data_IF_770166454005
#
_entry.id   IF_770166454005
#
_cell.length_a   1.000
_cell.length_b   1.000
_cell.length_c   1.000
_cell.angle_alpha   90.00
_cell.angle_beta   90.00
_cell.angle_gamma   90.00
#
_symmetry.space_group_name_H-M   'P 1'
#
loop_
_entity.id
_entity.type
_entity.pdbx_description
1 polymer ?
#
# COMPACT_ATOMS: atom_id res chain seq x y z
N UNK A 1 5.95 -7.74 -19.96
CA UNK A 1 5.81 -9.15 -19.15
C UNK A 1 3.98 -8.48 -19.05
N UNK A 2 3.57 -9.42 -19.28
CA UNK A 2 1.92 -9.64 -19.34
C UNK A 2 1.91 -9.83 -17.73
N UNK A 3 0.61 -8.73 -17.30
CA UNK A 3 0.62 -8.72 -15.55
C UNK A 3 -0.97 -9.84 -15.37
N UNK A 4 -1.77 -9.47 -14.01
CA UNK A 4 -3.07 -9.71 -13.82
C UNK A 4 -4.10 -9.47 -14.73
N UNK A 5 -4.32 -9.52 -15.80
CA UNK A 5 -6.04 -9.34 -16.41
C UNK A 5 -6.80 -10.30 -16.25
N UNK A 6 -8.11 -9.35 -15.71
CA UNK A 6 -8.94 -9.37 -14.82
C UNK A 6 -10.51 -8.87 -15.96
N UNK A 7 -11.36 -9.38 -16.54
CA UNK A 7 -12.61 -9.24 -16.82
C UNK A 7 -13.44 -10.37 -15.96
N UNK A 8 -14.20 -9.32 -14.75
CA UNK A 8 -15.01 -10.26 -13.89
C UNK A 8 -16.48 -9.29 -13.95
N UNK A 9 -17.21 -10.64 -13.73
CA UNK A 9 -18.81 -9.92 -14.03
C UNK A 9 -19.05 -10.98 -12.53
N UNK A 10 -19.56 -10.57 -11.36
CA UNK A 10 -19.62 -11.53 -10.04
C UNK A 10 -21.08 -11.04 -9.57
N UNK A 11 -21.82 -11.79 -9.26
CA UNK A 11 -23.00 -11.70 -8.45
C UNK A 11 -22.93 -12.62 -7.40
N UNK A 12 -22.94 -11.34 -5.75
CA UNK A 12 -23.06 -11.64 -4.68
C UNK A 12 -24.26 -12.05 -3.72
N UNK A 13 -24.37 -11.77 -2.82
CA UNK A 13 -25.55 -12.12 -1.74
C UNK A 13 -26.15 -10.74 -1.97
N UNK A 14 -27.41 -10.25 -1.47
CA UNK A 14 -28.00 -8.95 -1.39
C UNK A 14 -28.33 -8.42 -2.72
N UNK A 15 -27.75 -8.66 -4.06
CA UNK A 15 -27.88 -7.99 -5.28
C UNK A 15 -26.78 -7.27 -5.42
N UNK A 16 -25.57 -7.07 -4.68
CA UNK A 16 -23.94 -7.10 -4.95
C UNK A 16 -23.86 -7.82 -6.04
N UNK A 17 -22.93 -6.95 -7.10
CA UNK A 17 -22.31 -7.16 -8.29
C UNK A 17 -20.72 -6.78 -8.58
N UNK A 18 -20.15 -7.59 -8.63
CA UNK A 18 -18.52 -7.15 -8.66
C UNK A 18 -18.43 -7.27 -9.99
N UNK A 19 -18.40 -5.47 -11.03
CA UNK A 19 -18.02 -5.60 -12.21
C UNK A 19 -16.69 -4.81 -12.78
N UNK A 20 -15.79 -5.67 -13.20
CA UNK A 20 -14.89 -4.23 -13.34
C UNK A 20 -13.98 -5.47 -14.83
N UNK A 21 -13.02 -4.45 -15.25
CA UNK A 21 -11.98 -4.86 -16.71
C UNK A 21 -10.91 -3.84 -16.74
N UNK A 22 -9.76 -4.79 -15.99
CA UNK A 22 -8.38 -4.33 -15.66
C UNK A 22 -7.37 -5.32 -16.15
N UNK A 23 -5.64 -4.85 -15.79
CA UNK A 23 -4.79 -5.50 -16.19
C UNK A 23 -3.77 -4.51 -15.04
N UNK A 24 -3.16 -6.02 -14.37
CA UNK A 24 -2.49 -5.31 -13.18
C UNK A 24 -1.17 -5.87 -13.16
N UNK A 25 -0.08 -5.01 -12.96
CA UNK A 25 1.17 -5.44 -13.20
C UNK A 25 1.08 -7.31 -12.62
N UNK A 26 2.12 -7.97 -12.88
CA UNK A 26 2.80 -8.94 -12.16
C UNK A 26 4.12 -8.83 -11.45
N UNK A 27 4.41 -7.77 -10.73
CA UNK A 27 5.59 -7.56 -9.84
C UNK A 27 4.56 -6.51 -8.81
N UNK A 28 5.98 -6.35 -7.89
CA UNK A 28 5.58 -5.22 -6.87
C UNK A 28 4.45 -5.51 -5.89
N UNK A 29 3.65 -4.17 -5.10
CA UNK A 29 2.36 -4.66 -4.79
C UNK A 29 1.55 -3.70 -4.85
N UNK A 30 0.16 -4.35 -5.48
CA UNK A 30 -0.55 -3.44 -5.81
C UNK A 30 -1.82 -3.80 -4.87
N UNK A 31 -2.13 -2.55 -3.85
CA UNK A 31 -3.29 -2.44 -3.53
C UNK A 31 -4.48 -2.45 -3.77
N UNK A 32 -5.87 -3.20 -3.22
CA UNK A 32 -7.13 -2.91 -3.18
C UNK A 32 -7.32 -2.02 -2.68
N UNK A 33 -8.15 -0.90 -2.75
CA UNK A 33 -8.96 0.13 -1.40
C UNK A 33 -9.60 0.38 -2.02
N UNK A 34 -10.99 0.09 -0.55
CA UNK A 34 -12.38 0.90 -0.73
C UNK A 34 -12.69 0.78 0.05
N UNK A 35 -14.19 1.28 0.95
CA UNK A 35 -15.45 0.95 1.93
C UNK A 35 -15.41 -0.42 1.70
N UNK A 36 -15.36 -0.51 3.16
CA UNK A 36 -16.34 -2.32 3.71
C UNK A 36 -17.58 -2.68 2.75
N UNK A 37 -17.78 -3.69 2.13
CA UNK A 37 -18.81 -4.24 0.96
C UNK A 37 -18.30 -3.66 -0.20
N UNK A 38 -17.18 -2.81 -0.96
CA UNK A 38 -16.83 -2.65 -2.01
C UNK A 38 -16.46 -3.48 -3.00
N UNK A 39 -15.84 -4.85 -2.39
CA UNK A 39 -15.99 -6.46 -3.18
C UNK A 39 -14.98 -6.59 -3.35
N UNK A 40 -14.17 -5.98 -2.45
CA UNK A 40 -12.23 -6.72 -2.34
C UNK A 40 -11.93 -7.86 -2.09
N UNK A 41 -12.76 -8.16 -1.24
CA UNK A 41 -12.62 -10.13 -1.10
C UNK A 41 -12.92 -11.16 -2.06
N UNK A 42 -14.35 -10.55 -2.54
CA UNK A 42 -14.44 -11.11 -3.51
C UNK A 42 -14.12 -11.34 -4.79
N UNK A 43 -12.84 -10.01 -4.80
CA UNK A 43 -12.30 -9.74 -6.12
C UNK A 43 -11.17 -10.99 -5.62
N UNK A 44 -10.39 -11.12 -4.44
CA UNK A 44 -9.49 -12.20 -4.30
C UNK A 44 -10.13 -13.50 -4.48
N UNK A 45 -11.15 -13.72 -3.94
CA UNK A 45 -11.92 -15.15 -4.08
C UNK A 45 -11.83 -15.36 -5.53
N UNK A 46 -12.09 -14.71 -6.22
CA UNK A 46 -12.75 -14.28 -7.67
C UNK A 46 -10.98 -15.09 -8.47
N UNK A 47 -10.33 -14.58 -7.87
CA UNK A 47 -8.54 -14.49 -8.20
C UNK A 47 -8.13 -15.70 -7.97
N UNK A 48 -8.39 -15.78 -6.75
CA UNK A 48 -7.23 -17.69 -5.50
C UNK A 48 -8.85 -18.82 -6.16
N UNK A 49 -9.70 -18.31 -6.85
CA UNK A 49 -10.76 -19.70 -7.88
C UNK A 49 -11.81 -20.11 -6.32
N UNK A 50 -11.75 -18.93 -5.71
CA UNK A 50 -12.35 -19.61 -4.38
C UNK A 50 -13.85 -19.40 -4.73
N UNK A 51 -13.95 -18.26 -5.21
CA UNK A 51 -15.45 -17.94 -6.11
C UNK A 51 -15.33 -17.91 -8.30
N UNK A 52 -16.75 -18.90 -8.33
CA UNK A 52 -16.45 -18.68 -10.02
C UNK A 52 -17.26 -17.63 -9.89
N UNK A 53 -16.62 -16.65 -10.97
CA UNK A 53 -17.80 -15.52 -11.28
C UNK A 53 -18.15 -16.30 -12.34
N UNK A 54 -19.33 -15.03 -13.39
CA UNK A 54 -20.19 -15.73 -14.49
C UNK A 54 -18.91 -15.86 -15.52
N UNK A 55 -20.20 -16.53 -16.38
CA UNK A 55 -19.61 -17.57 -17.55
C UNK A 55 -18.31 -16.73 -18.58
N UNK A 56 -18.76 -15.70 -18.86
CA UNK A 56 -18.26 -14.98 -19.28
C UNK A 56 -16.65 -14.19 -18.81
N UNK A 57 -16.62 -14.36 -17.46
CA UNK A 57 -15.39 -13.58 -16.99
C UNK A 57 -13.97 -14.18 -17.47
N UNK A 58 -12.80 -13.46 -17.36
CA UNK A 58 -11.61 -13.65 -17.43
C UNK A 58 -10.98 -13.41 -16.41
N UNK A 59 -10.39 -14.63 -16.10
CA UNK A 59 -9.06 -14.34 -15.04
C UNK A 59 -7.54 -15.14 -15.53
N UNK A 60 -6.75 -13.96 -16.44
CA UNK A 60 -5.10 -14.50 -16.73
C UNK A 60 -4.51 -13.97 -16.02
N UNK A 61 -3.38 -14.87 -15.38
CA UNK A 61 -2.36 -14.67 -14.83
C UNK A 61 -0.95 -14.80 -15.78
N UNK A 62 -0.04 -13.63 -16.54
CA UNK A 62 0.59 -13.99 -17.20
C UNK A 62 -0.04 -14.69 -18.45
N UNK A 63 1.09 -15.90 -18.80
CA UNK A 63 0.15 -16.55 -19.88
C UNK A 63 -0.69 -17.63 -19.64
N UNK A 64 -0.89 -17.62 -18.61
CA UNK A 64 -1.70 -19.07 -18.47
C UNK A 64 -3.62 -18.24 -17.68
N UNK A 65 -4.13 -18.86 -18.66
CA UNK A 65 -5.77 -18.80 -18.24
C UNK A 65 -6.48 -19.16 -17.39
N UNK A 66 -6.70 -18.70 -15.81
CA UNK A 66 -7.31 -19.38 -14.86
C UNK A 66 -8.85 -19.87 -14.73
N UNK A 67 -9.59 -18.22 -15.43
CA UNK A 67 -11.04 -18.44 -15.99
C UNK A 67 -11.01 -17.88 -17.67
N UNK A 68 -11.60 -18.39 -18.48
CA UNK A 68 -12.47 -17.71 -19.80
C UNK A 68 -13.54 -18.44 -19.83
N UNK A 69 -14.23 -17.94 -20.66
CA UNK A 69 -15.70 -18.80 -21.45
C UNK A 69 -15.30 -20.72 -21.20
N UNK A 70 -15.79 -20.90 -20.77
CA UNK A 70 -16.14 -23.17 -20.77
C UNK A 70 -14.91 -23.38 -20.55
N UNK A 71 -13.46 -22.27 -19.49
CA UNK A 71 -12.70 -23.11 -18.89
C UNK A 71 -12.79 -22.54 -17.20
N UNK A 72 -12.45 -23.40 -16.36
CA UNK A 72 -12.40 -23.05 -15.09
C UNK A 72 -11.17 -23.72 -14.15
N UNK A 73 -10.11 -23.02 -13.74
CA UNK A 73 -8.84 -23.88 -13.03
C UNK A 73 -9.17 -23.80 -11.67
N UNK A 74 -9.38 -24.85 -11.34
CA UNK A 74 -9.53 -24.29 -9.36
C UNK A 74 -8.28 -24.61 -8.77
N UNK A 75 -8.83 -23.77 -7.44
CA UNK A 75 -7.89 -23.12 -6.48
C UNK A 75 -6.27 -24.32 -6.48
N UNK A 76 -6.68 -25.33 -6.33
CA UNK A 76 -5.64 -26.34 -6.07
C UNK A 76 -4.83 -26.49 -7.11
N UNK A 77 -4.62 -25.75 -8.39
CA UNK A 77 -4.27 -25.99 -9.38
C UNK A 77 -3.29 -24.02 -9.88
N UNK A 78 -4.12 -23.22 -9.22
CA UNK A 78 -3.50 -22.26 -9.26
C UNK A 78 -2.57 -22.30 -8.16
N UNK A 79 -1.25 -21.40 -8.92
CA UNK A 79 -0.15 -21.31 -7.87
C UNK A 79 -0.38 -19.98 -6.96
N UNK A 80 -1.52 -19.84 -6.30
CA UNK A 80 -1.84 -19.06 -5.62
C UNK A 80 -1.42 -18.84 -3.92
N UNK A 81 -1.16 -18.10 -3.17
CA UNK A 81 -1.15 -18.50 -1.75
C UNK A 81 -1.97 -17.37 -1.30
N UNK A 82 -2.88 -17.69 -0.41
CA UNK A 82 -3.84 -16.24 0.29
C UNK A 82 -3.86 -16.62 1.79
N UNK A 83 -3.55 -15.52 2.33
CA UNK A 83 -3.81 -15.29 3.73
C UNK A 83 -5.14 -14.09 4.00
N UNK A 84 -5.78 -14.39 4.89
CA UNK A 84 -7.13 -14.20 5.07
C UNK A 84 -6.87 -13.20 6.41
N UNK A 85 -7.76 -12.49 6.66
CA UNK A 85 -7.95 -11.28 7.96
C UNK A 85 -7.54 -12.47 8.86
N UNK A 86 -8.41 -13.59 9.22
CA UNK A 86 -8.19 -14.28 9.62
C UNK A 86 -6.92 -15.33 9.64
N UNK A 87 -6.04 -15.83 10.45
CA UNK A 87 -4.71 -16.47 10.26
C UNK A 87 -4.79 -18.02 10.02
N UNK A 88 -6.47 -18.71 9.99
CA UNK A 88 -6.74 -19.93 9.77
C UNK A 88 -5.63 -20.88 9.72
N UNK A 89 -4.78 -20.67 10.91
CA UNK A 89 -4.07 -21.76 10.84
C UNK A 89 -4.42 -23.44 11.18
N UNK A 90 -3.52 -24.19 11.19
CA UNK A 90 -4.19 -25.59 11.43
C UNK A 90 -4.28 -25.40 12.94
N UNK A 91 -5.41 -25.76 13.86
CA UNK A 91 -5.31 -25.85 14.98
C UNK A 91 -5.04 -27.12 16.20
N UNK A 92 -4.80 -28.43 15.28
CA UNK A 92 -3.77 -29.53 15.67
C UNK A 92 -2.66 -30.03 15.26
N UNK A 93 -1.63 -28.86 14.88
CA UNK A 93 -0.23 -28.94 14.38
C UNK A 93 0.18 -27.19 15.38
N UNK A 94 1.56 -27.68 15.86
CA UNK A 94 2.17 -26.04 16.33
C UNK A 94 2.72 -25.58 15.27
N UNK A 95 3.22 -24.63 15.30
CA UNK A 95 3.84 -23.59 14.62
C UNK A 95 4.85 -24.09 13.61
N UNK A 96 5.58 -24.79 14.09
CA UNK A 96 6.65 -25.76 13.23
C UNK A 96 6.14 -26.63 12.45
N UNK A 97 4.51 -27.40 12.53
CA UNK A 97 4.17 -28.21 11.48
C UNK A 97 3.44 -27.81 10.65
N UNK A 98 2.24 -26.39 10.82
CA UNK A 98 2.27 -25.77 9.96
C UNK A 98 2.51 -24.94 9.09
N UNK A 99 4.12 -24.73 9.32
CA UNK A 99 5.41 -24.60 8.03
C UNK A 99 5.62 -25.10 7.34
N UNK A 100 6.22 -26.78 8.41
CA UNK A 100 6.32 -27.93 7.28
C UNK A 100 4.90 -28.63 6.21
N UNK A 101 4.23 -28.40 6.96
CA UNK A 101 2.61 -28.68 5.89
C UNK A 101 2.74 -27.81 4.66
N UNK A 102 2.81 -26.50 4.40
CA UNK A 102 3.18 -25.60 3.34
C UNK A 102 4.40 -26.35 2.62
N UNK A 103 5.36 -26.36 2.97
CA UNK A 103 6.91 -26.94 2.82
C UNK A 103 7.12 -27.96 2.23
N UNK A 104 6.29 -29.03 2.37
CA UNK A 104 6.22 -30.64 1.94
C UNK A 104 4.82 -30.68 0.41
N UNK A 105 4.55 -29.47 0.61
CA UNK A 105 2.98 -29.47 -0.82
C UNK A 105 3.48 -28.19 -1.53
N UNK A 106 4.77 -28.15 -1.47
CA UNK A 106 5.25 -27.26 -2.97
C UNK A 106 5.25 -27.48 -4.18
N UNK A 107 4.66 -26.94 -4.86
CA UNK A 107 4.87 -27.60 -6.23
C UNK A 107 6.33 -26.93 -7.09
N UNK A 108 7.00 -26.49 -6.79
CA UNK A 108 8.25 -25.90 -7.19
C UNK A 108 9.38 -25.78 -5.86
N UNK A 109 10.74 -26.14 -5.99
CA UNK A 109 11.76 -25.28 -5.25
C UNK A 109 11.81 -23.95 -5.90
N UNK A 110 11.37 -22.70 -5.07
CA UNK A 110 11.85 -21.28 -5.52
C UNK A 110 12.79 -20.62 -4.78
N UNK A 111 13.82 -21.95 -4.16
CA UNK A 111 15.00 -21.32 -2.87
C UNK A 111 14.72 -20.65 -1.91
N UNK A 112 12.91 -20.71 -1.49
CA UNK A 112 13.12 -20.17 0.02
C UNK A 112 13.35 -21.17 0.57
N UNK A 113 13.82 -21.20 1.64
CA UNK A 113 14.78 -22.00 3.16
C UNK A 113 13.46 -22.29 3.79
N UNK A 114 13.24 -23.03 4.61
CA UNK A 114 12.32 -23.08 5.89
C UNK A 114 12.93 -21.73 7.22
N UNK A 115 14.15 -21.87 7.14
CA UNK A 115 15.16 -21.06 8.17
C UNK A 115 15.06 -19.48 8.29
N UNK A 116 15.41 -19.42 6.65
CA UNK A 116 15.07 -18.00 5.70
C UNK A 116 13.98 -17.31 6.35
N UNK A 117 12.31 -18.28 6.22
CA UNK A 117 11.55 -17.67 6.19
C UNK A 117 11.37 -17.43 7.97
N UNK A 118 11.79 -17.90 8.89
CA UNK A 118 11.22 -18.00 10.05
C UNK A 118 12.41 -16.73 10.93
N UNK A 119 13.40 -16.60 10.16
CA UNK A 119 14.33 -15.52 10.00
C UNK A 119 13.45 -13.95 10.62
N UNK A 120 13.56 -14.12 8.61
CA UNK A 120 12.17 -12.84 8.05
C UNK A 120 11.61 -12.13 8.74
N UNK A 121 10.34 -13.39 9.46
CA UNK A 121 8.93 -13.40 10.15
C UNK A 121 9.35 -13.39 11.85
N UNK A 122 10.55 -13.51 12.21
CA UNK A 122 10.73 -13.39 13.58
C UNK A 122 9.75 -14.43 14.29
N UNK A 123 9.96 -15.71 14.07
CA UNK A 123 9.18 -16.83 14.58
C UNK A 123 9.88 -18.26 15.20
N UNK A 124 11.40 -18.14 15.68
CA UNK A 124 12.29 -18.57 15.96
C UNK A 124 11.85 -18.86 17.51
N UNK A 125 11.33 -17.94 18.21
CA UNK A 125 10.75 -18.37 19.77
C UNK A 125 9.53 -19.04 19.83
N UNK A 126 9.01 -19.25 18.64
CA UNK A 126 7.55 -19.66 18.49
C UNK A 126 7.41 -20.79 17.87
N UNK A 127 8.24 -21.13 17.36
CA UNK A 127 8.33 -22.53 16.17
C UNK A 127 7.26 -23.91 17.19
N UNK A 128 7.55 -24.08 18.47
CA UNK A 128 7.09 -24.80 19.11
C UNK A 128 5.74 -24.70 20.09
N UNK A 129 5.09 -22.89 19.91
CA UNK A 129 3.90 -22.88 20.40
C UNK A 129 2.29 -23.50 19.10
N UNK A 130 1.66 -23.90 20.34
CA UNK A 130 0.17 -24.10 19.45
C UNK A 130 -0.52 -22.49 18.98
N UNK A 131 -1.31 -22.75 17.81
CA UNK A 131 -2.04 -22.04 17.21
C UNK A 131 -2.77 -21.18 18.48
N UNK A 132 -3.88 -21.33 19.35
CA UNK A 132 -4.26 -20.68 20.21
C UNK A 132 -3.73 -19.85 21.39
N UNK A 133 -2.40 -20.12 21.44
CA UNK A 133 -1.49 -19.51 22.24
C UNK A 133 -0.74 -17.89 21.62
N UNK A 134 -0.76 -18.01 20.50
CA UNK A 134 0.13 -17.15 19.62
C UNK A 134 -0.94 -15.62 19.84
N UNK A 135 -0.55 -14.54 19.70
CA UNK A 135 -1.16 -13.51 19.80
C UNK A 135 -1.71 -13.28 18.12
N UNK A 136 -2.68 -12.47 17.82
CA UNK A 136 -3.05 -11.72 16.58
C UNK A 136 -2.06 -11.76 15.35
N UNK A 137 -0.95 -10.97 15.90
CA UNK A 137 0.19 -10.32 15.01
C UNK A 137 0.73 -11.70 14.83
N UNK A 138 1.45 -12.71 15.79
CA UNK A 138 2.36 -13.74 15.80
C UNK A 138 1.10 -14.67 14.79
N UNK A 139 0.06 -14.91 15.09
CA UNK A 139 -0.65 -15.47 14.18
C UNK A 139 -0.68 -15.53 12.84
N UNK A 140 -0.47 -14.23 12.62
CA UNK A 140 -0.71 -13.96 11.13
C UNK A 140 0.41 -13.36 10.65
N UNK A 141 1.57 -13.71 11.16
CA UNK A 141 3.04 -13.57 10.24
C UNK A 141 3.32 -15.50 10.28
N UNK A 142 2.89 -15.97 11.37
CA UNK A 142 2.99 -17.66 10.75
C UNK A 142 1.97 -17.87 9.62
N UNK A 143 1.29 -17.28 9.29
CA UNK A 143 0.03 -17.15 8.50
C UNK A 143 0.51 -17.10 6.86
N UNK A 144 1.37 -15.83 6.83
CA UNK A 144 2.38 -15.15 5.76
C UNK A 144 3.54 -16.40 5.56
N UNK A 145 4.23 -17.09 6.66
CA UNK A 145 5.09 -17.88 6.56
C UNK A 145 4.81 -19.47 5.99
N UNK A 146 3.59 -20.28 6.08
CA UNK A 146 2.92 -20.82 5.74
C UNK A 146 3.05 -20.29 4.34
N UNK A 147 2.05 -18.99 3.84
CA UNK A 147 2.01 -18.92 2.46
C UNK A 147 3.43 -18.60 1.87
N UNK A 148 4.28 -18.26 1.53
CA UNK A 148 5.82 -17.84 1.30
C UNK A 148 6.33 -19.46 1.11
N UNK A 149 5.95 -20.26 2.15
CA UNK A 149 6.40 -21.49 1.89
C UNK A 149 5.73 -22.72 0.79
N UNK A 150 5.10 -22.43 0.04
CA UNK A 150 4.04 -22.29 -0.45
C UNK A 150 4.13 -22.63 -2.23
N UNK A 151 5.34 -21.93 -2.20
CA UNK A 151 6.05 -21.02 -3.35
C UNK A 151 4.93 -20.64 -4.40
N UNK A 152 4.58 -19.64 -4.17
CA UNK A 152 3.54 -19.20 -5.13
C UNK A 152 3.73 -17.96 -6.28
N UNK A 153 3.30 -18.08 -7.34
CA UNK A 153 3.80 -17.53 -8.16
C UNK A 153 2.91 -15.75 -7.53
N UNK A 154 2.09 -16.06 -6.97
CA UNK A 154 1.20 -15.03 -6.31
C UNK A 154 0.57 -14.95 -5.09
N UNK A 155 1.12 -13.84 -4.22
CA UNK A 155 0.45 -13.41 -2.77
C UNK A 155 -0.65 -12.66 -2.82
N UNK A 156 -1.90 -13.74 -2.04
CA UNK A 156 -2.66 -12.31 -1.85
C UNK A 156 -3.22 -12.01 -0.59
N UNK A 157 -3.46 -11.01 0.01
CA UNK A 157 -2.96 -10.59 1.45
C UNK A 157 -4.78 -9.77 1.51
N UNK A 158 -5.76 -10.25 2.60
CA UNK A 158 -6.47 -10.05 2.50
C UNK A 158 -7.08 -9.27 4.14
N UNK A 159 -6.84 -7.80 4.07
CA UNK A 159 -6.54 -7.69 5.40
C UNK A 159 -5.67 -7.84 6.38
N UNK A 160 -4.69 -8.04 6.53
CA UNK A 160 -3.91 -9.32 6.95
C UNK A 160 -3.66 -8.38 8.07
N UNK A 161 -3.59 -6.82 8.49
CA UNK A 161 -3.13 -6.50 9.53
C UNK A 161 -4.21 -5.78 10.77
N UNK A 162 -5.47 -5.87 10.17
CA UNK A 162 -6.39 -5.25 10.59
C UNK A 162 -6.97 -6.07 12.03
N UNK A 163 -6.49 -6.61 12.70
CA UNK A 163 -6.14 -7.16 14.38
C UNK A 163 -4.93 -6.75 14.80
N UNK A 164 -3.88 -6.12 14.56
CA UNK A 164 -3.03 -6.23 15.01
C UNK A 164 -3.03 -4.47 15.80
N UNK A 165 -1.78 -4.49 16.55
CA UNK A 165 -1.79 -2.96 17.38
C UNK A 165 -0.71 -2.64 16.28
N UNK A 166 -0.41 -1.22 16.71
CA UNK A 166 0.39 -0.24 15.05
C UNK A 166 1.88 -0.89 15.66
N UNK A 167 2.53 -1.24 16.32
CA UNK A 167 3.85 -1.69 16.21
C UNK A 167 3.99 -3.03 15.63
N UNK A 168 3.32 -3.90 16.05
CA UNK A 168 2.90 -5.49 14.85
C UNK A 168 2.51 -4.75 13.87
N UNK A 169 1.51 -4.29 13.23
CA UNK A 169 2.01 -3.67 11.81
C UNK A 169 2.65 -3.28 10.99
N UNK A 170 3.51 -2.49 11.84
CA UNK A 170 4.30 -1.58 11.19
C UNK A 170 5.48 -2.71 11.22
N UNK A 171 5.81 -3.71 11.85
CA UNK A 171 6.93 -4.32 11.64
C UNK A 171 6.32 -5.52 10.73
N UNK A 172 5.34 -5.72 10.43
CA UNK A 172 4.87 -6.45 9.44
C UNK A 172 4.81 -5.83 7.76
N UNK A 173 4.55 -4.80 7.64
CA UNK A 173 4.55 -3.54 6.72
C UNK A 173 6.11 -3.98 6.22
N UNK A 174 6.83 -3.45 7.09
CA UNK A 174 8.53 -3.52 6.77
C UNK A 174 8.83 -4.61 6.34
N UNK A 175 8.49 -5.97 6.80
CA UNK A 175 8.57 -7.36 6.25
C UNK A 175 8.15 -7.80 4.86
N UNK A 176 6.67 -7.26 4.77
CA UNK A 176 6.41 -7.55 3.24
C UNK A 176 6.89 -7.14 2.33
N UNK A 177 7.13 -5.84 2.32
CA UNK A 177 7.88 -4.97 1.41
C UNK A 177 9.13 -5.38 1.37
N UNK A 178 10.17 -5.66 1.86
CA UNK A 178 11.16 -6.38 1.91
C UNK A 178 11.20 -7.66 1.28
N UNK A 179 10.00 -8.47 1.32
CA UNK A 179 9.73 -9.65 0.77
C UNK A 179 9.27 -9.95 -0.65
N UNK A 180 8.64 -8.67 -0.98
CA UNK A 180 8.17 -8.17 -2.24
C UNK A 180 9.44 -8.18 -3.42
N UNK A 181 10.36 -7.13 -2.93
CA UNK A 181 11.29 -6.60 -3.67
C UNK A 181 12.71 -7.98 -3.58
N UNK A 182 12.72 -8.59 -2.51
CA UNK A 182 13.99 -9.93 -2.55
C UNK A 182 13.26 -11.10 -2.91
N UNK A 183 11.69 -11.31 -3.45
CA UNK A 183 11.38 -12.60 -3.93
C UNK A 183 11.16 -12.52 -5.79
N UNK A 184 10.73 -10.98 -5.94
CA UNK A 184 9.96 -10.56 -6.96
C UNK A 184 8.70 -11.50 -6.97
N UNK A 185 8.11 -11.16 -5.98
CA UNK A 185 6.86 -11.80 -5.69
C UNK A 185 5.58 -10.69 -6.12
N UNK A 186 4.97 -10.93 -6.83
CA UNK A 186 3.61 -9.99 -7.07
C UNK A 186 2.40 -10.52 -5.87
N UNK A 187 2.34 -9.15 -5.30
CA UNK A 187 1.26 -9.18 -4.34
C UNK A 187 0.02 -8.38 -4.21
N UNK A 188 -0.98 -9.34 -3.76
CA UNK A 188 -2.52 -8.20 -4.00
C UNK A 188 -2.85 -8.18 -2.99
N UNK A 189 -2.62 -6.71 -2.20
CA UNK A 189 -3.12 -6.45 -1.05
C UNK A 189 -4.21 -5.45 -1.01
N UNK A 190 -5.13 -6.14 -0.06
CA UNK A 190 -6.26 -5.51 0.39
C UNK A 190 -6.51 -4.87 1.61
N UNK A 191 -6.32 -3.66 2.12
CA UNK A 191 -6.77 -2.70 3.23
C UNK A 191 -7.67 -1.85 3.03
N UNK A 192 -8.35 -1.37 3.92
CA UNK A 192 -9.22 -0.05 3.74
C UNK A 192 -8.70 1.22 4.91
N UNK A 193 -7.51 0.94 5.28
CA UNK A 193 -6.61 1.87 5.63
C UNK A 193 -5.65 2.56 4.70
N UNK A 194 -5.78 3.48 4.55
CA UNK A 194 -4.64 4.31 3.80
C UNK A 194 -3.15 4.66 3.92
N UNK A 195 -2.83 4.58 5.58
CA UNK A 195 -1.55 4.56 6.04
C UNK A 195 -1.04 3.07 5.27
N UNK A 196 -1.49 2.21 5.87
CA UNK A 196 -1.28 0.79 5.08
C UNK A 196 -0.67 1.19 4.01
N UNK A 197 -1.50 1.22 3.16
CA UNK A 197 -1.30 1.38 1.64
C UNK A 197 0.23 2.31 0.95
N UNK A 198 -0.37 3.77 2.09
CA UNK A 198 0.36 4.43 1.42
C UNK A 198 2.28 3.78 1.51
N UNK A 199 2.23 2.63 2.52
CA UNK A 199 3.91 2.46 3.16
C UNK A 199 3.96 1.02 2.04
N UNK A 200 3.02 0.35 1.72
CA UNK A 200 3.49 -0.86 0.92
C UNK A 200 2.99 -0.78 -0.41
N UNK A 201 2.14 -0.14 -1.27
CA UNK A 201 1.81 -0.45 -2.51
C UNK A 201 2.46 0.73 -3.32
N UNK A 202 2.67 -0.03 -5.01
CA UNK A 202 3.32 0.40 -5.72
C UNK A 202 2.52 0.85 -6.92
N UNK A 203 1.43 0.43 -6.52
CA UNK A 203 -0.09 0.14 -7.48
C UNK A 203 -0.82 0.44 -6.74
N UNK A 204 -2.45 1.38 -7.19
CA UNK A 204 -3.40 1.39 -6.23
C UNK A 204 -4.65 0.92 -7.30
N UNK A 205 -5.46 0.36 -7.17
CA UNK A 205 -6.81 -0.41 -7.29
C UNK A 205 -7.61 0.34 -6.61
N UNK A 206 -8.86 1.52 -6.82
CA UNK A 206 -10.01 1.94 -6.22
C UNK A 206 -11.16 1.18 -6.69
N UNK A 207 -11.85 0.68 -5.57
CA UNK A 207 -13.19 -0.23 -5.95
C UNK A 207 -14.36 0.95 -4.58
N UNK A 208 -15.37 0.80 -5.25
CA UNK A 208 -16.24 1.44 -4.66
C UNK A 208 -17.35 0.25 -5.34
N UNK A 209 -18.72 0.27 -4.40
CA UNK A 209 -19.90 -0.50 -5.20
C UNK A 209 -20.15 -1.13 -6.14
N UNK A 210 -18.70 -2.42 -5.81
CA UNK A 210 -18.69 -3.13 -6.84
C UNK A 210 -17.78 -3.20 -8.01
N UNK A 211 -17.57 -1.82 -8.87
CA UNK A 211 -17.21 -1.34 -9.95
C UNK A 211 -15.47 -0.79 -9.17
N UNK A 212 -14.86 -0.81 -10.41
CA UNK A 212 -13.38 -0.10 -10.82
C UNK A 212 -13.86 1.48 -10.40
N UNK A 213 -13.33 2.06 -9.73
CA UNK A 213 -13.26 3.64 -9.45
C UNK A 213 -11.78 4.38 -10.74
N UNK A 214 -10.85 4.03 -10.07
CA UNK A 214 -9.38 4.65 -10.62
C UNK A 214 -8.67 3.37 -10.44
N UNK A 215 -7.41 2.91 -11.32
CA UNK A 215 -6.13 2.57 -10.78
C UNK A 215 -4.87 3.72 -11.74
N UNK A 216 -3.56 3.44 -11.07
CA UNK A 216 -2.40 3.63 -10.97
C UNK A 216 -2.04 3.59 -10.50
N UNK A 217 -0.73 4.66 -10.43
CA UNK A 217 0.52 4.42 -9.51
C UNK A 217 -0.32 5.51 -8.11
N UNK A 218 0.08 5.01 -7.12
CA UNK A 218 0.02 4.83 -5.57
C UNK A 218 0.09 6.65 -5.64
N UNK A 219 1.44 7.32 -6.06
CA UNK A 219 1.63 8.56 -5.99
C UNK A 219 0.72 9.37 -7.02
N UNK A 220 0.36 9.02 -8.01
CA UNK A 220 -0.56 9.50 -8.84
C UNK A 220 -1.95 9.59 -8.39
N UNK A 221 -2.90 8.73 -7.73
CA UNK A 221 -3.78 8.52 -7.57
C UNK A 221 -3.78 9.29 -6.04
N UNK A 222 -3.13 8.97 -4.98
CA UNK A 222 -2.94 9.54 -4.00
C UNK A 222 -2.97 11.36 -4.25
N UNK A 223 -2.21 11.76 -5.21
CA UNK A 223 -2.91 13.04 -5.81
C UNK A 223 -3.30 14.01 -6.53
N UNK A 224 -4.16 12.75 -7.12
CA UNK A 224 -5.45 13.41 -7.92
C UNK A 224 -6.64 14.04 -7.00
N UNK A 225 -7.42 15.08 -7.48
CA UNK A 225 -8.37 15.73 -6.93
C UNK A 225 -9.49 15.00 -6.75
N UNK A 226 -10.00 13.98 -8.24
CA UNK A 226 -11.10 13.88 -9.01
C UNK A 226 -11.28 12.42 -7.96
N UNK A 227 -10.46 11.52 -7.37
CA UNK A 227 -10.46 10.44 -6.22
C UNK A 227 -11.42 10.66 -4.79
N UNK A 228 -11.77 9.54 -4.22
CA UNK A 228 -12.65 9.46 -2.83
C UNK A 228 -11.52 9.82 -2.13
N UNK A 229 -9.88 9.61 -2.45
CA UNK A 229 -8.76 9.53 -1.35
C UNK A 229 -8.67 11.19 -0.97
N UNK A 230 -9.13 12.04 -1.86
CA UNK A 230 -8.83 13.65 -2.09
C UNK A 230 -10.23 14.08 -0.60
N UNK A 231 -10.84 13.58 -1.00
CA UNK A 231 -11.99 14.27 0.13
C UNK A 231 -12.05 13.25 1.47
N UNK A 232 -11.18 12.05 1.94
CA UNK A 232 -10.86 11.60 2.97
C UNK A 232 -10.62 12.68 3.99
N UNK A 233 -10.67 12.45 5.71
CA UNK A 233 -10.15 13.30 6.07
C UNK A 233 -8.36 13.02 6.29
N UNK A 234 -7.78 12.11 5.71
CA UNK A 234 -6.62 11.55 5.90
C UNK A 234 -6.04 11.78 4.48
N UNK A 235 -6.44 12.92 3.72
CA UNK A 235 -6.10 13.05 2.14
C UNK A 235 -4.47 13.47 2.41
N UNK A 236 -3.35 12.94 1.92
CA UNK A 236 -1.95 13.12 1.82
C UNK A 236 -1.76 12.74 0.85
N UNK A 237 -0.22 13.65 0.13
CA UNK A 237 0.30 13.59 -1.29
C UNK A 237 1.21 12.10 -0.59
N UNK A 238 1.85 11.43 -1.91
CA UNK A 238 3.14 10.78 -1.44
C UNK A 238 4.48 11.43 -2.14
N UNK A 239 5.78 11.62 -1.82
CA UNK A 239 6.62 12.08 -2.39
C UNK A 239 7.31 11.25 -2.13
N UNK A 240 8.96 10.91 -3.50
CA UNK A 240 9.87 10.23 -2.62
C UNK A 240 10.95 10.89 -3.00
N UNK A 241 11.87 11.02 -2.33
CA UNK A 241 13.46 11.79 -1.83
C UNK A 241 14.30 10.49 -1.33
N UNK A 242 16.05 10.94 -2.04
CA UNK A 242 16.75 10.69 -1.52
C UNK A 242 17.31 11.31 -0.42
N UNK A 243 17.88 10.38 0.64
CA UNK A 243 18.63 10.63 1.72
C UNK A 243 19.59 11.40 1.05
N UNK A 244 19.99 12.66 1.49
CA UNK A 244 21.10 13.90 0.92
C UNK A 244 22.22 13.50 2.24
N UNK A 245 22.41 13.54 3.45
CA UNK A 245 22.60 14.47 4.64
C UNK A 245 21.41 14.02 6.31
N UNK A 246 22.30 13.89 7.57
CA UNK A 246 21.85 13.84 8.51
C UNK A 246 22.61 14.93 9.23
N UNK A 247 21.70 16.06 10.25
CA UNK A 247 22.08 16.55 11.23
C UNK A 247 22.05 16.03 12.61
N UNK A 248 23.21 15.49 12.99
CA UNK A 248 22.85 15.04 13.92
C UNK A 248 22.81 15.98 15.39
N UNK A 249 23.03 17.32 15.24
CA UNK A 249 22.57 17.99 16.68
C UNK A 249 20.88 18.46 16.25
N UNK A 250 20.33 18.16 15.26
CA UNK A 250 18.59 18.66 15.48
C UNK A 250 18.34 17.32 15.40
N UNK A 251 19.04 15.92 15.02
CA UNK A 251 18.29 15.01 14.97
C UNK A 251 17.52 14.99 13.80
N UNK A 252 17.53 16.15 12.28
CA UNK A 252 17.06 15.83 11.43
C UNK A 252 17.45 15.21 10.17
N UNK A 253 17.04 14.85 9.05
CA UNK A 253 17.21 14.23 7.82
C UNK A 253 17.11 14.76 7.21
N UNK A 254 17.87 15.42 5.94
CA UNK A 254 17.37 15.79 4.51
C UNK A 254 17.15 14.91 3.18
N UNK A 255 16.10 15.39 2.97
CA UNK A 255 15.93 14.71 1.82
C UNK A 255 15.70 15.10 0.77
N UNK A 256 16.37 15.01 -0.82
CA UNK A 256 16.36 15.38 -2.07
C UNK A 256 14.95 14.88 -2.49
N UNK A 257 13.84 15.62 -2.88
CA UNK A 257 12.55 15.60 -2.79
C UNK A 257 13.13 16.85 -4.80
N UNK A 258 12.96 16.41 -5.76
CA UNK A 258 13.13 16.83 -6.92
C UNK A 258 14.22 18.28 -6.88
N UNK A 259 15.39 17.52 -6.60
CA UNK A 259 16.58 18.49 -6.12
C UNK A 259 15.93 19.49 -4.78
N UNK A 260 14.79 20.07 -4.33
CA UNK A 260 14.68 20.47 -2.86
C UNK A 260 15.15 20.07 -1.78
N UNK A 261 15.49 20.34 -0.64
CA UNK A 261 15.72 20.19 0.12
C UNK A 261 14.50 19.74 1.13
N UNK A 262 14.37 18.73 2.15
CA UNK A 262 12.65 18.22 2.94
C UNK A 262 13.59 18.05 3.84
N UNK A 263 13.32 18.68 5.41
CA UNK A 263 13.27 18.51 6.63
C UNK A 263 12.75 17.54 7.15
N UNK A 264 13.19 16.07 7.84
CA UNK A 264 11.98 15.20 8.13
C UNK A 264 12.82 14.95 9.45
N UNK A 265 12.06 14.47 11.01
CA UNK A 265 12.81 14.42 11.91
C UNK A 265 13.64 12.78 11.70
N UNK A 266 14.60 12.46 12.72
CA UNK A 266 15.28 10.97 12.55
C UNK A 266 16.33 11.30 11.97
N UNK A 267 17.39 10.29 12.09
CA UNK A 267 18.64 10.12 11.74
C UNK A 267 19.20 8.73 11.15
N UNK A 268 17.54 7.41 11.21
CA UNK A 268 17.84 6.35 11.20
C UNK A 268 18.96 5.63 9.66
N UNK A 269 18.47 6.40 9.12
CA UNK A 269 18.38 5.70 7.12
C UNK A 269 19.92 6.13 6.60
N UNK A 270 19.97 5.24 5.98
CA UNK A 270 21.42 5.77 4.93
C UNK A 270 21.31 6.61 4.27
N UNK A 271 22.31 7.25 3.87
CA UNK A 271 22.72 8.27 2.60
C UNK A 271 22.82 7.46 1.75
N UNK A 272 22.15 8.25 0.49
CA UNK A 272 21.85 7.46 -1.01
C UNK A 272 20.57 6.54 -1.02
N UNK A 273 20.03 6.66 0.10
CA UNK A 273 18.86 5.72 0.45
C UNK A 273 17.53 6.41 -0.04
N UNK A 274 16.97 5.99 -1.13
CA UNK A 274 15.49 6.26 -0.92
C UNK A 274 13.96 6.28 -0.56
N UNK A 275 13.64 6.92 0.12
CA UNK A 275 12.22 7.55 0.74
C UNK A 275 11.35 7.59 0.24
N UNK A 276 10.30 7.36 0.83
CA UNK A 276 8.77 7.54 0.78
C UNK A 276 8.72 8.54 1.93
N UNK A 277 7.97 9.21 1.68
CA UNK A 277 6.80 10.69 2.42
C UNK A 277 5.44 10.83 2.15
N UNK A 278 5.10 10.32 3.72
CA UNK A 278 3.52 10.29 3.66
C UNK A 278 3.22 12.04 3.70
N UNK A 279 2.84 13.24 3.25
CA UNK A 279 2.58 14.21 3.56
C UNK A 279 1.00 14.45 3.50
N UNK A 280 0.67 14.78 4.81
CA UNK A 280 -0.86 14.92 4.80
C UNK A 280 -1.34 16.30 4.13
N UNK A 281 -2.27 16.31 4.00
CA UNK A 281 -2.95 17.72 2.95
C UNK A 281 -3.16 18.66 4.07
N UNK A 282 -3.27 18.28 5.27
CA UNK A 282 -3.68 19.40 6.74
C UNK A 282 -2.83 20.14 6.94
N UNK A 283 -1.40 19.45 6.70
CA UNK A 283 -0.34 19.77 7.48
C UNK A 283 0.78 20.90 6.21
N UNK A 284 -0.22 20.88 4.94
CA UNK A 284 0.83 22.24 3.94
C UNK A 284 -0.32 23.09 3.89
N UNK A 285 0.75 24.42 3.87
CA UNK A 285 -0.09 25.90 3.86
C UNK A 285 0.84 26.11 2.20
N UNK A 286 -0.04 27.74 1.98
CA UNK A 286 0.54 27.88 0.84
C UNK A 286 0.68 29.04 1.28
N UNK A 287 1.90 30.11 0.58
CA UNK A 287 1.89 31.63 0.12
C UNK A 287 2.43 32.29 -0.65
N UNK A 288 2.31 33.62 -1.10
CA UNK A 288 2.47 33.60 -2.43
C UNK A 288 4.47 34.27 -2.47
N UNK A 289 5.15 34.48 -1.41
CA UNK A 289 6.36 34.60 -1.11
C UNK A 289 6.96 33.75 -0.11
N UNK A 290 8.33 33.76 -0.18
CA UNK A 290 9.11 33.00 0.87
C UNK A 290 9.01 33.71 2.31
N UNK A 291 8.52 32.98 3.00
CA UNK A 291 8.65 34.02 4.23
C UNK A 291 9.80 33.92 4.92
N UNK A 292 10.39 35.13 5.26
CA UNK A 292 11.87 35.29 6.00
C UNK A 292 12.11 35.03 7.56
N UNK A 293 11.17 35.42 8.39
CA UNK A 293 10.76 34.02 9.64
C UNK A 293 10.16 33.73 9.97
N UNK A 294 10.36 32.37 9.50
CA UNK A 294 9.40 30.78 10.22
C UNK A 294 9.66 30.01 10.99
N UNK A 295 9.08 29.71 11.45
CA UNK A 295 9.62 28.04 12.29
C UNK A 295 9.95 26.63 11.29
N UNK A 296 8.71 27.43 10.35
CA UNK A 296 8.37 26.22 9.30
C UNK A 296 10.02 26.18 8.32
N UNK A 297 10.95 25.16 8.63
CA UNK A 297 11.81 24.97 7.68
C UNK A 297 11.82 24.25 6.15
N UNK A 298 10.66 23.41 6.00
CA UNK A 298 10.40 23.25 4.93
C UNK A 298 9.51 24.58 4.36
N UNK A 299 10.18 25.02 3.08
CA UNK A 299 9.48 25.68 2.21
C UNK A 299 9.76 25.65 0.53
N UNK A 300 8.98 24.95 0.11
CA UNK A 300 9.39 24.29 -1.37
C UNK A 300 8.49 24.97 -2.03
N UNK A 301 8.93 25.53 -3.26
CA UNK A 301 8.75 26.16 -4.70
C UNK A 301 8.10 24.77 -5.25
N UNK A 302 7.02 25.71 -5.64
CA UNK A 302 5.44 24.71 -5.83
C UNK A 302 4.81 25.72 -7.26
N UNK A 303 4.29 25.08 -8.13
CA UNK A 303 3.10 25.06 -9.10
C UNK A 303 1.82 25.09 -8.83
N UNK A 304 0.65 25.75 -8.38
CA UNK A 304 -0.44 25.38 -8.36
C UNK A 304 -1.04 24.77 -9.78
N UNK A 305 -1.79 23.50 -9.78
CA UNK A 305 -1.50 22.48 -11.16
C UNK A 305 -3.00 22.24 -10.74
N UNK A 306 -3.91 22.13 -10.09
CA UNK A 306 -5.21 22.21 -9.72
C UNK A 306 -6.06 22.22 -8.50
N UNK A 307 -7.25 22.69 -8.75
CA UNK A 307 -8.45 23.59 -6.62
C UNK A 307 -9.17 23.13 -7.41
N UNK A 308 -10.08 22.15 -5.94
CA UNK A 308 -11.08 21.82 -6.19
C UNK A 308 -11.93 22.22 -4.54
N UNK A 309 -12.60 22.54 -4.52
CA UNK A 309 -13.72 22.85 -3.31
C UNK A 309 -13.79 21.25 -2.55
N UNK A 310 -13.73 21.59 -1.33
CA UNK A 310 -14.04 20.55 -0.06
C UNK A 310 -14.64 20.75 0.96
N UNK A 311 -16.19 20.29 0.47
CA UNK A 311 -17.16 21.22 0.98
C UNK A 311 -17.59 22.56 1.26
N UNK A 312 -17.94 22.82 2.41
CA UNK A 312 -18.37 24.53 1.87
C UNK A 312 -17.72 25.01 2.49
N UNK A 313 -16.47 24.84 3.58
CA UNK A 313 -15.44 25.96 4.27
C UNK A 313 -13.86 25.55 3.40
N UNK A 314 -13.62 24.90 2.89
CA UNK A 314 -12.57 24.25 2.53
C UNK A 314 -12.31 24.47 0.78
N UNK A 315 -11.12 24.09 0.66
CA UNK A 315 -10.09 24.26 -0.78
C UNK A 315 -9.00 23.22 -0.75
N UNK A 316 -9.46 22.16 -1.67
CA UNK A 316 -8.14 20.95 -1.92
C UNK A 316 -7.48 21.77 -2.93
N UNK A 317 -6.04 21.98 -2.81
CA UNK A 317 -4.93 22.18 -4.05
C UNK A 317 -3.73 21.18 -4.35
N UNK A 318 -3.74 21.02 -5.34
CA UNK A 318 -3.05 20.20 -6.12
C UNK A 318 -1.97 20.99 -6.51
N UNK A 319 -0.12 20.69 -5.72
CA UNK A 319 0.74 21.42 -6.06
C UNK A 319 1.63 20.91 -6.57
N UNK A 320 2.11 21.33 -7.67
CA UNK A 320 3.72 20.56 -8.64
C UNK A 320 4.34 20.79 -7.93
N UNK A 321 5.95 20.12 -7.37
CA UNK A 321 6.73 20.08 -7.39
C UNK A 321 7.73 18.99 -8.25
N UNK A 322 8.33 19.07 -9.10
CA UNK A 322 8.79 19.40 -10.61
C UNK A 322 8.05 17.89 -11.13
N UNK A 323 8.49 16.98 -11.10
CA UNK A 323 7.27 15.32 -11.91
C UNK A 323 6.17 14.59 -10.27
N UNK A 324 6.59 15.52 -9.41
CA UNK A 324 5.79 15.35 -8.14
C UNK A 324 4.50 16.27 -7.78
N UNK A 325 4.08 15.64 -6.59
CA UNK A 325 2.52 16.64 -6.60
C UNK A 325 2.52 15.97 -4.81
N UNK A 326 2.29 17.63 -4.81
CA UNK A 326 1.78 17.92 -3.27
C UNK A 326 0.53 18.31 -2.72
N UNK A 327 -0.48 17.53 -1.86
CA UNK A 327 -2.16 18.42 -1.69
C UNK A 327 -1.63 19.24 -0.34
N UNK A 328 -2.74 20.71 -0.70
CA UNK A 328 -2.77 21.16 0.68
C UNK A 328 -4.36 21.51 0.48
N UNK A 329 -4.74 21.58 2.10
CA UNK A 329 -5.93 21.47 2.21
C UNK A 329 -5.99 23.41 3.20
N UNK A 330 -6.87 23.82 2.26
CA UNK A 330 -6.76 25.35 2.92
C UNK A 330 -8.21 26.00 3.14
N UNK A 331 -8.60 27.11 3.65
CA UNK A 331 -9.78 27.46 4.14
C UNK A 331 -10.50 28.35 2.71
N UNK A 332 -11.75 28.39 2.17
CA UNK A 332 -12.12 29.11 0.60
C UNK A 332 -11.43 30.55 1.09
N UNK A 333 -11.88 30.99 2.67
CA UNK A 333 -11.35 32.58 2.49
C UNK A 333 -9.81 32.61 2.37
N UNK A 334 -8.87 31.68 2.62
CA UNK A 334 -7.51 31.81 2.29
C UNK A 334 -7.08 31.39 0.84
N UNK A 335 -7.84 31.10 0.31
CA UNK A 335 -7.53 30.85 -1.11
C UNK A 335 -8.38 32.18 -1.61
N UNK A 336 -9.39 32.95 -1.07
CA UNK A 336 -9.54 34.34 -1.59
C UNK A 336 -9.17 35.34 -1.46
N UNK A 337 -8.77 35.67 -0.13
CA UNK A 337 -7.62 36.28 0.32
C UNK A 337 -6.23 36.75 -0.69
N UNK A 338 -5.80 35.40 -0.81
CA UNK A 338 -4.73 35.11 -1.91
C UNK A 338 -4.79 35.04 -3.51
N UNK A 339 -6.18 35.57 -3.25
CA UNK A 339 -6.63 35.28 -5.33
C UNK A 339 -6.09 33.80 -5.71
N UNK A 340 -6.04 33.02 -5.62
CA UNK A 340 -5.03 31.70 -5.93
C UNK A 340 -5.86 31.08 -7.27
N UNK A 341 -5.24 30.93 -8.37
CA UNK A 341 -5.82 30.88 -9.49
C UNK A 341 -4.66 29.41 -9.96
N UNK A 342 -4.93 28.57 -11.35
CA UNK A 342 -4.11 27.88 -11.26
C UNK A 342 -3.38 28.13 -12.37
N UNK A 343 -1.58 27.68 -12.12
CA UNK A 343 -0.38 28.44 -12.96
C UNK A 343 -0.32 28.68 -11.70
N UNK A 344 -0.23 29.54 -10.85
CA UNK A 344 0.63 30.30 -10.02
C UNK A 344 1.73 29.65 -9.53
N UNK A 345 2.86 30.51 -9.15
CA UNK A 345 3.82 30.04 -8.59
C UNK A 345 3.77 30.32 -6.98
N UNK A 346 3.84 28.99 -6.18
CA UNK A 346 3.51 29.73 -4.65
C UNK A 346 5.10 29.04 -4.44
N UNK A 347 4.81 29.19 -2.71
CA UNK A 347 5.91 28.15 -1.63
C UNK A 347 4.61 27.31 -0.94
N UNK A 348 4.86 26.24 -1.06
CA UNK A 348 3.96 25.07 0.16
C UNK A 348 5.07 24.97 1.14
N UNK A 349 4.58 25.50 2.47
CA UNK A 349 5.30 25.15 3.77
C UNK A 349 4.54 24.07 4.63
N UNK A 350 5.31 23.01 5.01
CA UNK A 350 5.40 22.00 6.07
C UNK A 350 6.26 21.86 6.78
N UNK A 351 5.73 21.39 8.05
CA UNK A 351 6.06 21.63 9.22
C UNK A 351 7.09 19.99 9.78
N UNK A 352 7.88 20.50 9.76
CA UNK A 352 8.76 19.02 9.61
C UNK A 352 8.55 18.63 10.89
N UNK A 353 8.31 18.42 11.90
CA UNK A 353 7.93 18.13 12.87
C UNK A 353 6.61 17.21 12.92
N UNK A 354 5.98 17.17 12.20
CA UNK A 354 4.66 16.39 11.35
C UNK A 354 5.27 15.48 10.66
N UNK A 355 6.32 15.44 9.73
CA UNK A 355 6.76 14.75 8.93
C UNK A 355 7.86 13.34 9.81
N UNK A 356 7.19 12.37 10.05
CA UNK A 356 7.85 11.40 10.63
C UNK A 356 8.27 10.34 9.27
N UNK A 357 9.80 9.96 9.05
CA UNK A 357 10.18 8.95 8.31
C UNK A 357 9.47 7.70 9.25
N UNK A 358 8.45 7.15 8.12
CA UNK A 358 8.18 5.50 8.75
C UNK A 358 9.82 4.88 8.75
N UNK A 359 9.86 4.31 9.85
CA UNK A 359 11.45 3.58 10.10
C UNK A 359 10.89 2.24 9.46
N UNK A 360 11.94 1.71 8.08
CA UNK A 360 12.22 0.71 7.27
C UNK A 360 13.33 0.50 7.67
N UNK A 361 13.76 0.27 9.27
CA UNK A 361 14.99 -0.51 9.80
C UNK A 361 14.95 -1.82 8.94
N UNK A 362 16.13 -1.49 8.07
CA UNK A 362 16.85 -3.02 7.95
C UNK A 362 18.12 -2.73 8.02
N UNK A 363 18.52 -2.34 9.43
CA UNK A 363 19.90 -2.76 9.57
C UNK A 363 20.17 -3.12 11.00
N UNK A 364 20.28 -4.07 11.32
CA UNK A 364 21.36 -5.06 12.36
C UNK A 364 21.37 -5.74 12.10
#
# INVERSE_FOLDING_TARGET
>A
MSGLALRLDCTGEANFRLQLDCELPAAGITAIYGPSGSGKSTLLDCIAGLRRPGADSVVRFRDEYWQKPGSFVPTWRRRVAYVFQDARLFPHLDVRQNLHYALRRRHRDNGIGLQQVISWLQLDELQEHDPGALSAGQGQRVAIARALLSAPDLLLLDEPLANLDHAASQQCIVQLRQLAVELDLPMLYVSHDIEEVSQLADQLVLLQDGCLVARGSLLELCSRLDTRLSREEQAAAIVIGTVARHDPEFCLTELAVEGQPLLVGGNRHATGSTRRLRIPARDVSVCRQKPADSSILNILPVTLSDMQNDGASRVLLRLQLGSQFLLARITRKSAADLQLQVGDHLFAQIKSAALLMESIDTDE
#
